data_IF_533142796874
#
_entry.id   IF_533142796874
#
_cell.length_a   1.000
_cell.length_b   1.000
_cell.length_c   1.000
_cell.angle_alpha   90.00
_cell.angle_beta   90.00
_cell.angle_gamma   90.00
#
_symmetry.space_group_name_H-M   'P 1'
#
loop_
_entity.id
_entity.type
_entity.pdbx_description
1 polymer ?
#
# COMPACT_ATOMS: atom_id res chain seq x y z
N UNK A 1 -64.73 -8.37 -9.30
CA UNK A 1 -64.95 -9.52 -10.41
C UNK A 1 -63.98 -9.70 -10.77
N UNK A 2 -63.88 -11.05 -10.57
CA UNK A 2 -62.58 -12.40 -11.00
C UNK A 2 -61.45 -12.72 -10.69
N UNK A 3 -61.31 -13.18 -9.88
CA UNK A 3 -61.68 -15.11 -9.51
C UNK A 3 -59.97 -15.08 -10.07
N UNK A 4 -58.94 -15.89 -9.38
CA UNK A 4 -58.72 -17.11 -9.62
C UNK A 4 -57.61 -17.30 -10.57
N UNK A 5 -56.72 -17.97 -10.46
CA UNK A 5 -56.07 -19.25 -9.72
C UNK A 5 -54.79 -19.70 -9.38
N UNK A 6 -54.59 -20.20 -8.38
CA UNK A 6 -53.68 -20.97 -7.83
C UNK A 6 -52.83 -22.18 -8.64
N UNK A 7 -52.19 -22.67 -8.91
CA UNK A 7 -51.70 -24.16 -9.15
C UNK A 7 -50.33 -24.42 -8.52
N UNK A 8 -50.53 -26.15 -7.66
CA UNK A 8 -49.23 -26.06 -6.72
C UNK A 8 -48.26 -26.84 -7.51
N UNK A 9 -47.22 -27.01 -7.23
CA UNK A 9 -45.78 -27.47 -7.52
C UNK A 9 -46.22 -29.01 -7.57
N UNK A 10 -45.68 -30.53 -7.59
CA UNK A 10 -45.79 -31.48 -7.44
C UNK A 10 -44.49 -31.98 -6.64
N UNK A 11 -44.70 -32.96 -6.25
CA UNK A 11 -43.96 -33.69 -5.08
C UNK A 11 -42.90 -34.77 -5.42
N UNK A 12 -42.38 -34.53 -4.33
CA UNK A 12 -40.78 -35.49 -4.76
C UNK A 12 -41.12 -37.15 -4.45
N UNK A 13 -41.00 -37.94 -5.30
CA UNK A 13 -40.84 -39.20 -5.07
C UNK A 13 -39.44 -39.88 -4.74
N UNK A 14 -39.40 -40.89 -3.82
CA UNK A 14 -37.90 -41.33 -3.66
C UNK A 14 -38.15 -42.95 -4.21
N UNK A 15 -37.29 -43.97 -4.52
CA UNK A 15 -37.04 -45.33 -4.82
C UNK A 15 -35.90 -45.52 -5.43
N UNK A 16 -35.30 -47.08 -4.44
CA UNK A 16 -35.37 -47.57 -3.97
C UNK A 16 -34.08 -48.10 -3.76
N UNK A 17 -33.62 -49.06 -2.68
CA UNK A 17 -32.31 -49.81 -2.62
C UNK A 17 -33.24 -51.43 -3.35
N UNK A 18 -32.09 -51.96 -3.19
CA UNK A 18 -31.70 -53.34 -4.09
C UNK A 18 -30.78 -54.24 -3.78
N UNK A 19 -30.07 -54.42 -2.85
CA UNK A 19 -29.73 -55.78 -2.21
C UNK A 19 -30.17 -56.96 -3.24
N UNK A 20 -28.84 -57.98 -2.81
CA UNK A 20 -28.19 -58.75 -3.05
C UNK A 20 -27.93 -59.33 -4.54
N UNK A 21 -27.07 -60.25 -4.67
CA UNK A 21 -26.69 -61.83 -4.34
C UNK A 21 -25.06 -62.02 -4.55
N UNK A 22 -24.65 -62.17 -3.52
CA UNK A 22 -23.35 -63.66 -4.25
C UNK A 22 -24.37 -65.23 -4.42
N UNK A 23 -23.07 -65.81 -5.00
CA UNK A 23 -22.49 -66.63 -4.17
C UNK A 23 -21.23 -67.28 -5.10
N UNK A 24 -20.21 -67.85 -4.17
CA UNK A 24 -19.60 -69.07 -4.41
C UNK A 24 -19.83 -69.93 -4.71
N UNK A 25 -19.01 -70.94 -5.37
CA UNK A 25 -18.24 -71.81 -5.26
C UNK A 25 -17.03 -72.33 -6.19
N UNK A 26 -15.92 -72.35 -6.18
CA UNK A 26 -14.79 -73.72 -6.30
C UNK A 26 -15.03 -74.27 -7.85
N UNK A 27 -13.54 -74.41 -7.72
CA UNK A 27 -13.00 -75.59 -8.85
C UNK A 27 -11.68 -75.25 -8.77
N UNK A 28 -10.46 -75.69 -8.38
CA UNK A 28 -9.38 -76.60 -8.74
C UNK A 28 -8.54 -76.84 -10.08
N UNK A 29 -7.79 -76.22 -9.46
CA UNK A 29 -6.51 -77.29 -10.32
C UNK A 29 -4.91 -76.36 -10.97
N UNK A 30 -3.97 -76.68 -10.08
CA UNK A 30 -2.91 -77.33 -10.35
C UNK A 30 -1.93 -76.73 -11.42
N UNK A 31 -0.83 -76.19 -11.48
CA UNK A 31 -0.09 -76.43 -12.90
C UNK A 31 1.31 -74.76 -12.30
N UNK A 32 2.19 -75.69 -11.43
CA UNK A 32 3.71 -75.06 -11.15
C UNK A 32 4.31 -74.31 -12.32
N UNK A 33 5.02 -73.13 -11.80
CA UNK A 33 5.65 -72.51 -12.98
C UNK A 33 6.16 -70.98 -11.99
N UNK A 34 7.64 -72.07 -11.48
CA UNK A 34 8.55 -70.61 -10.78
C UNK A 34 9.43 -70.00 -11.65
N UNK A 35 9.03 -68.68 -12.11
CA UNK A 35 9.53 -67.70 -12.94
C UNK A 35 10.34 -66.91 -11.74
N UNK A 36 11.47 -66.20 -12.45
CA UNK A 36 12.55 -65.80 -11.73
C UNK A 36 12.31 -64.49 -10.66
N UNK A 37 12.50 -64.40 -9.62
CA UNK A 37 12.19 -62.97 -8.53
C UNK A 37 12.34 -61.82 -9.39
N UNK A 38 13.67 -61.67 -10.22
CA UNK A 38 14.20 -60.41 -10.51
C UNK A 38 12.68 -59.23 -11.79
N UNK A 39 12.10 -60.64 -12.45
CA UNK A 39 11.44 -60.05 -13.06
C UNK A 39 9.84 -59.17 -12.82
N UNK A 40 9.53 -59.24 -11.40
CA UNK A 40 8.50 -58.48 -10.95
C UNK A 40 8.87 -57.01 -10.20
N UNK A 41 10.65 -56.36 -10.27
CA UNK A 41 10.91 -55.56 -9.94
C UNK A 41 10.70 -54.23 -11.24
N UNK A 42 10.45 -54.49 -12.71
CA UNK A 42 10.17 -53.42 -13.18
C UNK A 42 8.76 -52.78 -13.65
N UNK A 43 7.80 -53.13 -13.23
CA UNK A 43 6.75 -52.96 -13.56
C UNK A 43 6.56 -51.84 -12.40
N UNK A 44 6.50 -51.42 -11.68
CA UNK A 44 5.72 -50.65 -10.22
C UNK A 44 6.34 -49.56 -10.06
N UNK A 45 7.17 -49.14 -11.04
CA UNK A 45 8.14 -47.33 -11.13
C UNK A 45 7.06 -46.38 -12.17
N UNK A 46 6.47 -47.03 -13.41
CA UNK A 46 5.74 -45.99 -14.04
C UNK A 46 4.16 -45.70 -13.88
N UNK A 47 4.09 -45.98 -12.36
CA UNK A 47 2.21 -45.49 -12.22
C UNK A 47 2.14 -44.56 -10.31
N UNK A 48 3.01 -43.68 -10.96
CA UNK A 48 3.30 -43.18 -8.81
C UNK A 48 3.49 -41.54 -9.24
N UNK A 49 3.77 -40.99 -10.83
CA UNK A 49 3.62 -39.88 -10.79
C UNK A 49 2.53 -38.91 -11.27
N UNK A 50 1.39 -39.75 -12.15
CA UNK A 50 0.47 -38.52 -12.82
C UNK A 50 -0.84 -37.69 -11.66
N UNK A 51 -0.26 -38.05 -10.73
CA UNK A 51 -1.77 -37.43 -9.77
C UNK A 51 -0.93 -36.03 -8.68
N UNK A 52 -0.38 -34.79 -9.04
CA UNK A 52 -0.06 -33.93 -8.72
C UNK A 52 0.57 -32.67 -9.14
N UNK A 53 -0.10 -32.30 -10.25
CA UNK A 53 0.45 -31.38 -10.91
C UNK A 53 -0.53 -29.88 -11.22
N UNK A 54 -1.52 -30.21 -9.88
CA UNK A 54 -2.79 -28.95 -10.08
C UNK A 54 -2.28 -27.82 -9.13
N UNK A 55 -0.61 -28.05 -9.06
CA UNK A 55 -0.87 -27.09 -7.54
C UNK A 55 0.38 -25.56 -7.82
N UNK A 56 0.83 -26.15 -9.33
CA UNK A 56 2.14 -25.20 -9.68
C UNK A 56 1.80 -24.46 -11.22
N UNK A 57 1.21 -22.82 -10.58
CA UNK A 57 0.49 -21.59 -11.10
C UNK A 57 1.77 -21.59 -11.75
N UNK A 58 2.96 -21.22 -11.52
CA UNK A 58 4.31 -20.73 -11.80
C UNK A 58 4.61 -20.78 -13.39
N UNK A 59 4.83 -19.99 -14.14
CA UNK A 59 5.46 -20.32 -15.88
C UNK A 59 6.56 -21.63 -15.85
N UNK A 60 7.11 -21.47 -14.92
CA UNK A 60 8.17 -22.82 -14.87
C UNK A 60 8.25 -23.77 -13.29
N UNK A 61 7.68 -25.24 -14.27
CA UNK A 61 7.35 -26.35 -13.29
C UNK A 61 8.92 -26.43 -12.94
N UNK A 62 8.39 -27.57 -11.45
CA UNK A 62 9.55 -27.62 -10.19
C UNK A 62 10.21 -28.06 -10.99
N UNK A 63 10.27 -28.99 -11.84
CA UNK A 63 11.53 -30.14 -12.59
C UNK A 63 12.25 -29.24 -13.20
N UNK A 64 11.87 -28.58 -14.13
CA UNK A 64 12.78 -27.54 -14.52
C UNK A 64 13.91 -26.80 -14.17
N UNK A 65 13.05 -26.45 -12.91
CA UNK A 65 14.26 -25.27 -11.83
C UNK A 65 14.99 -26.28 -11.59
N UNK A 66 15.01 -27.63 -11.69
CA UNK A 66 16.61 -28.56 -11.19
C UNK A 66 17.62 -28.50 -12.46
N UNK A 67 17.00 -28.36 -13.67
CA UNK A 67 18.09 -28.30 -14.93
C UNK A 67 19.32 -27.28 -14.57
N UNK A 68 20.51 -27.28 -14.54
CA UNK A 68 21.63 -26.72 -14.44
C UNK A 68 21.34 -25.19 -15.25
N UNK A 69 21.01 -25.32 -16.34
CA UNK A 69 21.07 -24.46 -17.82
C UNK A 69 19.85 -23.80 -17.29
N UNK A 70 18.52 -23.79 -17.56
CA UNK A 70 17.47 -23.51 -16.93
C UNK A 70 17.96 -22.01 -15.77
N UNK A 71 18.37 -22.80 -14.37
CA UNK A 71 18.86 -22.01 -13.70
C UNK A 71 19.98 -21.08 -13.71
N UNK A 72 20.63 -21.33 -14.59
CA UNK A 72 22.05 -20.32 -14.77
C UNK A 72 20.69 -18.85 -15.65
N UNK A 73 20.07 -19.76 -16.96
CA UNK A 73 19.54 -18.95 -17.31
C UNK A 73 18.66 -17.67 -16.79
N UNK A 74 17.81 -18.30 -15.62
CA UNK A 74 16.96 -17.51 -14.90
C UNK A 74 17.64 -16.44 -14.04
N UNK A 75 19.18 -16.91 -13.48
CA UNK A 75 20.02 -16.09 -13.10
C UNK A 75 20.34 -14.73 -13.57
N UNK A 76 20.99 -15.47 -14.76
CA UNK A 76 21.41 -14.61 -16.05
C UNK A 76 20.30 -13.32 -16.25
N UNK A 77 19.06 -13.88 -16.35
CA UNK A 77 18.18 -12.67 -16.50
C UNK A 77 17.39 -11.83 -15.56
N UNK A 78 17.72 -12.46 -13.82
CA UNK A 78 17.53 -11.77 -12.50
C UNK A 78 18.40 -11.22 -12.57
N UNK A 79 19.44 -11.33 -12.99
CA UNK A 79 21.05 -10.48 -13.04
C UNK A 79 20.83 -9.31 -13.61
N UNK A 80 20.31 -9.27 -14.95
CA UNK A 80 20.06 -8.62 -15.86
C UNK A 80 19.18 -7.10 -15.47
N UNK A 81 17.94 -8.09 -15.37
CA UNK A 81 16.60 -7.49 -14.90
C UNK A 81 16.84 -6.35 -13.38
N UNK A 82 17.84 -7.16 -12.35
CA UNK A 82 18.05 -6.44 -11.17
C UNK A 82 18.88 -4.91 -11.43
N UNK A 83 19.82 -5.08 -12.53
CA UNK A 83 20.98 -4.16 -13.10
C UNK A 83 20.37 -3.15 -13.48
N UNK A 84 19.17 -3.24 -14.87
CA UNK A 84 18.28 -2.32 -14.78
C UNK A 84 17.81 -1.75 -13.90
N UNK A 85 16.98 -2.43 -12.84
CA UNK A 85 16.08 -1.82 -12.09
C UNK A 85 17.36 -0.85 -11.62
N UNK A 86 18.36 -0.94 -10.94
CA UNK A 86 19.30 -0.64 -10.23
C UNK A 86 19.60 0.95 -11.29
N UNK A 87 19.75 0.60 -11.89
CA UNK A 87 20.54 1.40 -13.44
C UNK A 87 19.20 2.76 -13.17
N UNK A 88 18.21 2.53 -13.69
CA UNK A 88 17.15 3.03 -13.76
C UNK A 88 16.85 3.68 -12.74
N UNK A 89 16.41 3.07 -11.20
CA UNK A 89 16.28 3.42 -9.95
C UNK A 89 17.33 4.32 -9.70
N UNK A 90 18.48 4.55 -9.11
CA UNK A 90 19.26 5.11 -8.70
C UNK A 90 20.16 5.73 -9.59
N UNK A 91 20.14 5.61 -11.03
CA UNK A 91 20.80 6.07 -12.11
C UNK A 91 20.54 7.85 -11.64
N UNK A 92 19.36 8.21 -12.28
CA UNK A 92 18.90 9.74 -11.62
C UNK A 92 19.27 10.34 -10.28
N UNK A 93 18.84 9.75 -9.59
CA UNK A 93 19.48 9.73 -7.91
C UNK A 93 21.27 10.34 -7.80
N UNK A 94 21.94 9.49 -8.50
CA UNK A 94 23.48 9.29 -8.79
C UNK A 94 23.63 10.84 -9.67
N UNK A 95 23.22 11.17 -10.38
CA UNK A 95 23.02 12.08 -11.56
C UNK A 95 23.15 13.19 -10.80
N UNK A 96 21.98 13.31 -10.13
CA UNK A 96 21.12 14.67 -9.41
C UNK A 96 22.54 14.91 -8.06
N UNK A 97 23.05 13.70 -7.24
CA UNK A 97 23.81 13.68 -6.40
C UNK A 97 25.53 14.43 -7.12
N UNK A 98 25.89 13.87 -7.92
CA UNK A 98 26.76 14.55 -8.57
C UNK A 98 26.50 15.87 -8.98
N UNK A 99 25.05 15.88 -9.55
CA UNK A 99 25.15 17.81 -10.17
C UNK A 99 24.86 18.32 -9.10
N UNK A 100 24.49 18.36 -7.53
CA UNK A 100 24.49 18.62 -6.63
C UNK A 100 26.06 19.80 -6.12
N UNK A 101 27.36 19.17 -6.35
CA UNK A 101 28.49 19.01 -6.21
C UNK A 101 28.94 19.41 -7.08
N UNK A 102 28.46 20.07 -8.68
CA UNK A 102 29.29 20.29 -9.57
C UNK A 102 28.62 22.32 -10.12
N UNK A 103 29.62 22.61 -10.74
CA UNK A 103 29.63 23.91 -10.57
C UNK A 103 28.47 23.86 -12.09
N UNK A 104 28.23 25.17 -12.33
CA UNK A 104 26.70 25.26 -12.75
C UNK A 104 27.16 25.16 -14.54
N UNK A 105 28.05 25.44 -14.61
CA UNK A 105 29.24 26.19 -16.28
C UNK A 105 29.06 24.11 -16.69
N UNK A 106 30.19 23.00 -15.72
CA UNK A 106 30.57 22.50 -16.02
C UNK A 106 28.87 21.06 -16.38
N UNK A 107 28.20 21.31 -15.69
CA UNK A 107 26.85 20.78 -15.25
C UNK A 107 26.12 20.79 -17.13
N UNK A 108 26.18 22.00 -17.55
CA UNK A 108 25.49 22.47 -18.92
C UNK A 108 26.53 21.65 -20.28
N UNK A 109 27.85 21.77 -19.68
CA UNK A 109 28.90 21.65 -20.83
C UNK A 109 28.85 20.15 -21.40
N UNK A 110 28.89 19.41 -20.16
CA UNK A 110 29.07 17.84 -19.95
C UNK A 110 27.79 17.18 -18.84
N UNK A 111 26.59 17.22 -19.27
CA UNK A 111 25.45 16.81 -18.30
C UNK A 111 25.79 15.10 -18.10
N UNK A 112 26.20 14.38 -19.35
CA UNK A 112 26.56 12.24 -18.92
C UNK A 112 27.42 12.23 -18.64
N UNK A 113 28.41 13.34 -18.16
CA UNK A 113 29.83 13.13 -17.33
C UNK A 113 29.47 12.35 -16.55
N UNK A 114 29.71 10.80 -16.20
CA UNK A 114 30.29 10.24 -14.79
C UNK A 114 30.94 10.65 -13.74
N UNK A 115 31.11 11.36 -13.58
CA UNK A 115 32.46 12.15 -12.72
C UNK A 115 32.27 13.47 -12.71
N UNK A 116 32.16 14.08 -11.88
CA UNK A 116 32.55 15.86 -12.06
C UNK A 116 33.77 16.47 -12.01
N UNK A 117 33.89 17.64 -13.04
CA UNK A 117 35.51 17.97 -13.81
C UNK A 117 35.48 18.89 -12.24
N UNK A 118 34.98 19.16 -11.13
CA UNK A 118 34.78 20.08 -9.98
C UNK A 118 34.28 19.71 -9.45
N UNK A 119 35.03 19.76 -7.62
CA UNK A 119 33.59 19.58 -6.55
C UNK A 119 33.88 20.73 -6.01
N UNK A 120 32.45 21.10 -6.31
CA UNK A 120 32.04 22.63 -4.93
C UNK A 120 30.97 22.18 -3.79
N UNK A 121 31.19 21.74 -3.01
CA UNK A 121 30.82 21.51 -1.67
C UNK A 121 29.98 23.21 -1.22
N UNK A 122 30.28 24.09 -1.67
CA UNK A 122 29.88 25.52 -1.52
C UNK A 122 28.17 25.66 -1.97
N UNK A 123 28.01 24.42 -2.84
CA UNK A 123 26.85 24.76 -3.31
C UNK A 123 25.59 24.04 -1.85
N UNK A 124 25.98 22.58 -1.69
CA UNK A 124 25.25 22.60 -0.60
C UNK A 124 24.96 23.47 1.00
N UNK A 125 26.14 24.08 1.06
CA UNK A 125 26.00 24.94 1.70
C UNK A 125 25.12 26.23 1.57
N UNK A 126 25.50 27.06 0.60
CA UNK A 126 24.20 28.20 -0.11
C UNK A 126 22.75 27.31 0.02
N UNK A 127 22.90 26.49 -0.54
CA UNK A 127 21.42 25.92 -0.62
C UNK A 127 21.22 25.31 1.05
N UNK A 128 21.47 25.34 1.74
CA UNK A 128 21.27 24.89 3.53
C UNK A 128 20.72 26.49 3.66
N UNK A 129 21.73 27.45 3.51
CA UNK A 129 21.38 28.84 4.70
C UNK A 129 20.63 29.78 3.45
N UNK A 130 21.19 29.96 2.57
CA UNK A 130 20.10 31.00 1.79
C UNK A 130 19.14 30.62 1.44
N UNK A 131 19.02 29.20 1.16
CA UNK A 131 17.20 29.50 1.09
C UNK A 131 16.34 28.85 2.15
N UNK A 132 17.37 28.53 2.94
CA UNK A 132 16.22 28.07 4.06
C UNK A 132 15.92 26.65 4.44
N UNK A 133 16.47 25.60 3.63
CA UNK A 133 15.70 24.57 4.01
C UNK A 133 15.46 23.49 4.71
N UNK A 134 16.24 23.87 5.77
CA UNK A 134 15.89 23.59 7.18
C UNK A 134 14.22 24.28 7.96
N UNK A 135 14.06 25.45 7.39
CA UNK A 135 12.53 26.13 7.64
C UNK A 135 11.16 25.22 6.81
N UNK A 136 12.01 25.21 5.50
CA UNK A 136 10.88 24.45 4.73
C UNK A 136 10.32 22.67 5.03
N UNK A 137 11.88 22.27 5.37
CA UNK A 137 11.67 21.24 6.12
C UNK A 137 11.30 20.70 6.71
N UNK A 138 10.85 21.25 7.84
CA UNK A 138 10.69 21.69 9.16
C UNK A 138 8.99 21.82 8.53
N UNK A 139 8.52 22.57 8.29
CA UNK A 139 7.39 22.47 7.25
C UNK A 139 6.72 21.74 6.87
N UNK A 140 7.36 20.97 6.48
CA UNK A 140 7.04 19.62 5.97
C UNK A 140 6.95 18.62 6.61
N UNK A 141 7.93 18.32 7.57
CA UNK A 141 7.68 17.60 8.74
C UNK A 141 6.11 18.07 9.68
N UNK A 142 5.82 19.41 9.75
CA UNK A 142 4.59 19.69 10.47
C UNK A 142 3.49 19.32 9.52
N UNK A 143 3.47 19.65 8.30
CA UNK A 143 2.40 19.68 7.44
C UNK A 143 2.22 17.97 7.36
N UNK A 144 2.94 17.18 6.92
CA UNK A 144 2.78 15.82 7.59
C UNK A 144 2.48 15.03 8.29
N UNK A 145 3.05 15.34 9.95
CA UNK A 145 2.46 14.90 11.04
C UNK A 145 1.14 15.60 11.02
N UNK A 146 0.93 16.48 10.75
CA UNK A 146 -0.68 16.95 10.62
C UNK A 146 -1.45 16.65 10.16
N UNK A 147 -1.35 16.07 8.66
CA UNK A 147 -2.03 15.88 8.11
C UNK A 147 -2.31 13.85 8.45
N UNK A 148 -1.17 13.50 8.34
CA UNK A 148 -0.97 12.04 8.99
C UNK A 148 -2.08 11.88 10.39
N UNK A 149 -2.07 12.33 11.27
CA UNK A 149 -2.70 12.46 12.43
C UNK A 149 -4.39 12.79 12.25
N UNK A 150 -4.57 13.95 11.36
CA UNK A 150 -5.96 14.38 11.35
C UNK A 150 -6.76 12.71 10.45
N UNK A 151 -6.04 12.42 9.39
CA UNK A 151 -6.79 11.69 8.63
C UNK A 151 -6.88 9.71 9.01
N UNK A 152 -5.55 9.90 10.14
CA UNK A 152 -5.81 8.49 10.77
C UNK A 152 -7.16 8.88 11.59
N UNK A 153 -6.88 9.48 12.29
CA UNK A 153 -8.08 10.34 13.41
C UNK A 153 -9.88 9.75 12.87
N UNK A 154 -9.84 10.30 11.16
CA UNK A 154 -11.05 10.26 10.73
C UNK A 154 -11.15 9.35 10.02
N UNK A 155 -9.69 8.48 9.49
CA UNK A 155 -10.48 7.20 9.01
C UNK A 155 -10.61 6.15 10.44
N UNK A 156 -9.79 6.27 11.45
CA UNK A 156 -10.14 5.14 12.25
C UNK A 156 -11.52 5.33 13.27
N UNK A 157 -12.10 6.47 13.33
CA UNK A 157 -13.04 6.86 13.92
C UNK A 157 -14.33 6.49 13.21
N UNK A 158 -14.13 6.86 11.79
CA UNK A 158 -14.97 6.81 10.60
C UNK A 158 -15.60 5.23 10.79
N UNK A 159 -14.06 4.31 10.11
CA UNK A 159 -14.10 3.31 9.86
C UNK A 159 -14.90 2.40 11.30
N UNK A 160 -14.40 2.82 12.44
CA UNK A 160 -14.91 1.98 13.21
C UNK A 160 -16.46 2.37 13.78
N UNK A 161 -17.06 3.62 13.49
CA UNK A 161 -18.50 4.03 13.33
C UNK A 161 -18.94 3.25 12.34
N UNK A 162 -18.93 3.22 10.77
CA UNK A 162 -19.40 2.19 9.86
C UNK A 162 -19.25 0.99 10.23
N UNK A 163 -18.35 0.39 10.71
CA UNK A 163 -17.93 -1.23 10.78
C UNK A 163 -18.46 -2.23 12.03
N UNK A 164 -18.45 -1.24 13.30
CA UNK A 164 -18.63 -1.83 14.32
C UNK A 164 -19.85 -1.21 15.20
N UNK A 165 -19.82 0.05 15.44
CA UNK A 165 -21.13 0.60 15.67
C UNK A 165 -22.56 0.34 14.91
N UNK A 166 -22.21 0.22 13.62
CA UNK A 166 -23.84 0.29 12.22
C UNK A 166 -24.72 1.13 12.75
N UNK A 167 -24.41 2.15 13.02
CA UNK A 167 -25.83 3.02 12.98
C UNK A 167 -26.55 2.95 11.96
N UNK A 168 -27.94 2.81 12.34
CA UNK A 168 -28.57 2.79 11.39
C UNK A 168 -29.06 3.92 9.52
N UNK A 169 -28.47 4.91 9.85
CA UNK A 169 -28.07 5.68 8.19
C UNK A 169 -26.56 5.16 7.96
N UNK A 170 -26.08 4.21 8.83
CA UNK A 170 -24.33 3.83 8.55
C UNK A 170 -24.08 3.36 6.80
N UNK A 171 -25.46 2.63 6.31
CA UNK A 171 -25.18 2.33 4.89
C UNK A 171 -25.47 3.69 3.67
N UNK A 172 -26.18 4.99 4.33
CA UNK A 172 -26.09 5.62 3.66
C UNK A 172 -24.96 6.51 3.69
N UNK A 173 -24.46 7.13 4.81
CA UNK A 173 -22.90 7.12 4.56
C UNK A 173 -21.91 6.82 3.89
N UNK A 174 -21.71 5.25 3.93
CA UNK A 174 -20.45 4.47 3.39
C UNK A 174 -21.17 4.64 2.00
N UNK A 175 -22.07 4.72 1.40
CA UNK A 175 -22.76 5.22 0.34
C UNK A 175 -21.96 6.15 0.02
N UNK A 176 -22.16 7.48 0.60
CA UNK A 176 -22.07 9.19 -0.20
C UNK A 176 -20.38 8.98 0.02
N UNK A 177 -19.71 8.39 0.79
CA UNK A 177 -18.29 8.30 1.01
C UNK A 177 -17.75 7.47 0.03
N UNK A 178 -18.34 6.33 -0.38
CA UNK A 178 -17.85 5.97 -2.29
C UNK A 178 -18.38 6.80 -2.92
N UNK A 179 -19.22 7.14 -2.67
CA UNK A 179 -19.44 8.22 -4.06
C UNK A 179 -18.49 9.33 -4.47
N UNK A 180 -17.98 9.53 -3.01
CA UNK A 180 -17.19 10.77 -3.04
C UNK A 180 -15.28 10.61 -4.21
N UNK A 181 -15.06 8.97 -3.79
CA UNK A 181 -14.08 8.20 -4.50
C UNK A 181 -14.26 8.96 -6.28
N UNK A 182 -15.39 8.84 -6.57
CA UNK A 182 -15.89 9.07 -8.33
C UNK A 182 -15.45 10.36 -8.72
N UNK A 183 -15.39 11.40 -7.93
CA UNK A 183 -15.02 12.52 -8.05
C UNK A 183 -13.86 13.25 -8.07
N UNK A 184 -13.38 13.71 -9.23
CA UNK A 184 -12.14 13.91 -9.70
C UNK A 184 -12.14 15.03 -8.13
N UNK A 185 -10.87 15.09 -7.78
CA UNK A 185 -10.33 15.85 -6.76
C UNK A 185 -9.75 17.84 -7.30
N UNK A 186 -9.74 17.89 -8.64
CA UNK A 186 -9.48 18.76 -9.12
C UNK A 186 -10.86 19.83 -9.17
N UNK A 187 -11.81 18.96 -9.34
CA UNK A 187 -13.00 19.55 -9.48
C UNK A 187 -13.25 20.38 -8.05
N UNK A 188 -12.95 19.44 -7.28
CA UNK A 188 -12.98 20.41 -5.76
C UNK A 188 -12.49 21.20 -4.96
N UNK A 189 -11.20 21.67 -6.02
CA UNK A 189 -10.02 22.69 -5.11
C UNK A 189 -10.83 24.23 -5.25
N UNK A 190 -11.80 24.62 -6.17
CA UNK A 190 -12.21 25.97 -5.85
C UNK A 190 -13.53 25.73 -5.04
N UNK A 191 -14.24 24.81 -4.67
CA UNK A 191 -15.36 24.99 -3.40
C UNK A 191 -14.56 24.74 -2.10
N UNK A 192 -13.14 23.93 -1.93
CA UNK A 192 -12.44 23.94 -0.95
C UNK A 192 -11.30 24.72 -0.58
N UNK A 193 -10.88 25.47 -1.74
CA UNK A 193 -10.33 26.88 -1.65
C UNK A 193 -11.35 28.03 -0.73
N UNK A 194 -12.46 28.29 -1.71
CA UNK A 194 -13.74 29.13 -0.73
C UNK A 194 -14.18 29.09 0.48
N UNK A 195 -13.98 27.59 0.99
CA UNK A 195 -14.55 26.91 2.44
C UNK A 195 -13.07 27.49 3.03
N UNK A 196 -11.92 26.85 2.85
CA UNK A 196 -10.71 27.43 3.49
C UNK A 196 -10.76 28.95 3.79
N UNK A 197 -10.93 29.60 2.41
CA UNK A 197 -10.69 31.29 2.58
C UNK A 197 -11.86 31.54 3.91
N UNK A 198 -13.18 31.53 3.84
CA UNK A 198 -14.45 31.39 4.44
C UNK A 198 -14.45 30.19 5.57
N UNK A 199 -14.43 29.91 6.40
CA UNK A 199 -15.17 28.59 7.04
C UNK A 199 -16.04 29.00 7.87
N UNK A 200 -16.93 27.76 7.78
CA UNK A 200 -18.32 28.33 8.12
C UNK A 200 -18.79 28.48 9.91
N UNK A 201 -17.18 27.70 10.28
CA UNK A 201 -17.99 27.76 12.01
C UNK A 201 -16.76 28.52 12.62
N UNK A 202 -15.78 29.04 12.06
CA UNK A 202 -14.32 29.63 12.47
C UNK A 202 -14.39 31.24 11.95
N UNK A 203 -15.25 31.74 11.07
CA UNK A 203 -15.20 33.52 10.87
C UNK A 203 -13.95 34.16 10.42
N UNK A 204 -12.71 33.61 10.79
CA UNK A 204 -11.45 33.69 10.28
C UNK A 204 -10.72 33.45 8.99
N UNK A 205 -10.44 33.50 7.86
CA UNK A 205 -9.47 33.02 7.01
C UNK A 205 -8.52 31.85 7.65
N UNK A 206 -8.36 30.90 7.07
CA UNK A 206 -7.24 29.83 7.17
C UNK A 206 -6.34 29.54 6.30
N UNK A 207 -6.14 30.22 5.50
CA UNK A 207 -4.94 30.90 4.29
C UNK A 207 -4.07 31.21 4.97
N UNK A 208 -2.62 30.73 4.75
CA UNK A 208 -0.89 30.25 5.57
C UNK A 208 -1.23 29.88 6.99
N UNK A 209 -1.92 29.06 7.21
CA UNK A 209 -2.38 28.48 8.28
C UNK A 209 -1.80 26.74 7.65
N UNK A 210 -1.25 25.99 8.76
CA UNK A 210 -1.16 24.35 8.31
C UNK A 210 -2.73 23.80 8.74
N UNK A 211 -3.86 24.37 9.38
CA UNK A 211 -5.14 23.85 9.30
C UNK A 211 -5.53 23.92 7.71
N UNK A 212 -5.23 24.76 7.06
CA UNK A 212 -5.85 24.88 5.77
C UNK A 212 -5.43 23.22 4.74
N UNK A 213 -4.28 22.98 5.10
CA UNK A 213 -3.80 21.42 4.50
C UNK A 213 -4.34 20.09 5.64
N UNK A 214 -4.34 20.84 6.69
CA UNK A 214 -4.77 19.17 8.02
C UNK A 214 -6.53 18.67 7.55
N UNK A 215 -6.92 19.79 7.47
CA UNK A 215 -8.56 19.66 7.43
C UNK A 215 -9.04 18.91 6.28
N UNK A 216 -8.62 19.45 5.18
CA UNK A 216 -8.86 18.91 3.71
C UNK A 216 -8.48 17.22 3.89
N UNK A 217 -7.07 17.01 4.20
CA UNK A 217 -6.19 15.64 4.48
C UNK A 217 -6.89 14.72 5.47
N UNK A 218 -8.19 15.09 5.95
CA UNK A 218 -8.86 14.33 7.08
C UNK A 218 -10.35 13.61 6.11
N UNK A 219 -10.46 14.47 5.89
CA UNK A 219 -11.67 13.92 4.04
C UNK A 219 -11.21 12.94 3.01
N UNK A 220 -10.17 12.08 4.05
CA UNK A 220 -10.04 10.81 2.66
C UNK A 220 -10.80 9.60 2.49
N UNK A 221 -11.67 9.40 1.73
CA UNK A 221 -12.85 8.10 1.60
C UNK A 221 -12.12 7.37 1.77
N UNK A 222 -10.98 6.65 0.76
CA UNK A 222 -10.23 5.84 0.36
C UNK A 222 -9.04 5.24 1.90
N UNK A 223 -8.72 6.00 2.66
CA UNK A 223 -8.72 5.37 3.90
C UNK A 223 -9.42 4.93 4.94
N UNK A 224 -10.89 5.45 5.26
CA UNK A 224 -11.87 5.46 5.64
C UNK A 224 -12.78 3.88 5.15
N UNK A 225 -12.80 3.78 4.15
CA UNK A 225 -13.23 2.18 3.49
C UNK A 225 -12.13 1.79 3.87
N UNK A 226 -10.92 1.91 3.46
CA UNK A 226 -9.50 0.97 3.59
C UNK A 226 -9.79 0.44 5.34
N UNK A 227 -9.69 1.25 6.10
CA UNK A 227 -9.86 0.93 7.63
C UNK A 227 -11.63 0.24 8.21
N UNK A 228 -12.23 0.96 7.66
CA UNK A 228 -13.55 0.02 7.75
C UNK A 228 -13.62 -1.52 7.23
N UNK A 229 -12.87 -1.46 6.12
CA UNK A 229 -13.33 -2.90 5.20
C UNK A 229 -12.75 -3.87 5.90
N UNK A 230 -11.15 -3.40 7.01
CA UNK A 230 -9.98 -4.25 7.77
C UNK A 230 -10.89 -4.37 9.20
N UNK A 231 -11.85 -3.31 9.57
CA UNK A 231 -12.72 -3.95 10.80
C UNK A 231 -13.65 -4.68 10.49
N UNK A 232 -14.42 -5.30 9.36
CA UNK A 232 -15.27 -5.95 9.18
C UNK A 232 -14.93 -7.15 8.98
N UNK A 233 -13.73 -7.56 9.17
CA UNK A 233 -13.00 -8.81 9.13
C UNK A 233 -12.06 -9.38 10.48
N UNK A 234 -12.47 -8.35 10.91
CA UNK A 234 -12.13 -8.82 13.08
C UNK A 234 -13.30 -9.91 13.43
N UNK A 235 -12.62 -10.50 14.08
CA UNK A 235 -13.95 -11.46 14.53
C UNK A 235 -14.76 -10.57 15.51
N UNK A 236 -15.82 -10.74 15.53
CA UNK A 236 -17.23 -10.32 16.45
C UNK A 236 -17.59 -11.00 17.64
N UNK A 237 -17.16 -12.10 17.49
CA UNK A 237 -16.85 -12.58 19.01
C UNK A 237 -16.32 -11.83 20.21
N UNK A 238 -15.08 -11.14 20.11
CA UNK A 238 -14.35 -10.15 20.75
C UNK A 238 -15.63 -9.01 21.04
N UNK A 239 -16.03 -8.70 20.07
CA UNK A 239 -16.75 -7.29 20.42
C UNK A 239 -17.93 -7.88 21.34
N UNK A 240 -18.85 -8.55 21.15
CA UNK A 240 -19.82 -9.47 21.99
C UNK A 240 -19.21 -9.75 23.17
N UNK A 241 -18.16 -10.38 23.11
CA UNK A 241 -17.51 -10.66 24.52
C UNK A 241 -17.16 -9.77 25.88
N UNK A 242 -16.84 -8.32 24.83
CA UNK A 242 -16.28 -7.40 25.44
C UNK A 242 -17.54 -6.21 26.15
N UNK A 243 -18.75 -6.02 25.25
CA UNK A 243 -19.51 -6.01 25.47
C UNK A 243 -20.67 -6.65 26.59
N UNK A 244 -20.46 -7.81 26.83
CA UNK A 244 -20.88 -8.44 28.06
C UNK A 244 -19.89 -8.22 28.99
N UNK A 245 -18.64 -8.01 29.02
CA UNK A 245 -17.99 -7.45 30.34
C UNK A 245 -18.21 -5.76 31.03
N UNK A 246 -19.38 -5.06 30.07
CA UNK A 246 -19.47 -3.81 30.56
C UNK A 246 -18.64 -2.86 29.59
N UNK A 247 -18.08 -3.51 28.77
CA UNK A 247 -16.88 -2.38 27.96
C UNK A 247 -17.91 -1.48 26.63
N UNK A 248 -17.95 -0.21 26.80
CA UNK A 248 -18.63 0.94 26.71
C UNK A 248 -17.82 0.97 25.05
N UNK A 249 -18.06 1.95 23.97
CA UNK A 249 -18.47 1.94 22.52
C UNK A 249 -16.62 2.70 22.33
N UNK A 250 -16.28 3.70 23.35
CA UNK A 250 -14.70 4.18 23.15
C UNK A 250 -14.04 3.08 24.02
N UNK A 251 -13.99 2.33 25.23
CA UNK A 251 -13.53 1.25 26.14
C UNK A 251 -13.27 0.53 24.61
N UNK A 252 -14.44 -0.21 23.98
CA UNK A 252 -13.81 -1.08 23.23
C UNK A 252 -13.40 -0.53 22.09
N UNK A 253 -13.04 1.15 21.35
CA UNK A 253 -12.64 1.39 20.40
C UNK A 253 -10.78 1.59 20.72
N UNK A 254 -10.79 1.87 22.30
CA UNK A 254 -9.39 2.20 22.33
C UNK A 254 -8.72 1.05 22.64
N UNK A 255 -9.25 0.29 23.56
CA UNK A 255 -8.66 -1.21 23.86
C UNK A 255 -8.69 -2.76 23.09
N UNK A 256 -9.40 -2.39 22.74
CA UNK A 256 -9.48 -3.37 21.41
C UNK A 256 -9.82 -3.46 20.26
N UNK A 257 -10.07 -2.55 19.57
CA UNK A 257 -10.36 -2.53 17.92
C UNK A 257 -9.06 -1.75 17.73
N UNK A 258 -8.61 -0.72 18.02
CA UNK A 258 -7.42 -0.12 17.64
C UNK A 258 -5.55 -1.19 17.70
N UNK A 259 -6.06 -1.64 18.75
CA UNK A 259 -4.71 -2.41 19.35
C UNK A 259 -4.29 -3.66 18.29
N UNK A 260 -5.97 -4.01 18.05
CA UNK A 260 -5.76 -4.92 16.82
C UNK A 260 -5.83 -5.01 15.59
N UNK A 261 -5.49 -3.45 14.84
CA UNK A 261 -5.58 -2.99 14.17
C UNK A 261 -4.63 -2.14 13.40
N UNK A 262 -3.06 -2.61 14.31
CA UNK A 262 -2.28 -2.08 14.44
C UNK A 262 -1.57 -2.03 12.52
N UNK A 263 -1.63 -3.39 12.31
CA UNK A 263 -1.29 -3.71 10.60
C UNK A 263 -1.48 -2.88 9.56
N UNK A 264 -3.18 -2.02 9.71
CA UNK A 264 -4.15 -0.95 8.83
C UNK A 264 -4.12 -0.01 9.46
N UNK A 265 -3.49 0.34 10.48
CA UNK A 265 -3.13 1.78 10.75
C UNK A 265 -1.48 2.00 10.35
N UNK A 266 -0.63 1.24 10.33
CA UNK A 266 0.45 1.32 9.79
C UNK A 266 0.58 1.76 8.20
N UNK A 267 -0.56 0.70 7.29
CA UNK A 267 -0.64 1.07 6.02
C UNK A 267 -1.10 2.50 5.92
N UNK A 268 -2.11 3.28 6.50
CA UNK A 268 -2.86 4.14 6.30
C UNK A 268 -1.77 5.45 6.96
N UNK A 269 -1.26 4.99 7.70
CA UNK A 269 0.44 5.83 8.04
C UNK A 269 1.15 6.33 6.89
N UNK A 270 1.71 5.24 6.00
CA UNK A 270 2.70 5.30 5.44
C UNK A 270 1.37 6.06 3.88
N UNK A 271 0.63 6.06 3.64
CA UNK A 271 0.03 6.66 2.63
C UNK A 271 -0.47 7.75 3.00
N UNK A 272 -0.96 8.41 4.19
CA UNK A 272 -1.11 9.89 4.88
C UNK A 272 0.34 10.41 4.39
N UNK A 273 1.68 9.83 5.08
CA UNK A 273 2.94 10.41 5.12
C UNK A 273 2.93 10.83 4.20
N UNK A 274 2.93 9.69 3.03
CA UNK A 274 3.79 10.07 1.40
C UNK A 274 2.65 11.32 0.58
N UNK A 275 1.63 11.09 0.82
CA UNK A 275 0.37 11.78 0.30
C UNK A 275 0.71 13.17 0.28
N UNK A 276 0.93 13.70 2.22
CA UNK A 276 1.24 14.87 2.62
C UNK A 276 2.59 15.13 1.91
N UNK A 277 3.79 14.46 2.04
CA UNK A 277 4.72 14.95 1.45
C UNK A 277 5.34 15.19 0.40
N UNK A 278 4.70 14.50 -1.01
CA UNK A 278 4.67 14.83 -2.44
C UNK A 278 3.19 16.15 -3.29
N UNK A 279 2.65 16.16 -2.06
CA UNK A 279 1.49 16.99 -2.38
C UNK A 279 2.10 18.51 -2.79
N UNK A 280 1.85 19.01 -3.11
CA UNK A 280 2.13 20.21 -4.21
C UNK A 280 1.08 21.15 -4.66
N UNK A 281 -0.20 20.66 -5.07
CA UNK A 281 -0.79 22.01 -5.94
C UNK A 281 -1.44 22.44 -5.06
N UNK A 282 -2.62 21.70 -3.36
CA UNK A 282 -3.01 22.34 -2.52
C UNK A 282 -2.58 22.90 -1.52
N UNK A 283 -1.11 22.63 -1.28
CA UNK A 283 -0.57 23.35 -0.48
C UNK A 283 -0.09 24.82 -1.10
N UNK A 284 0.59 24.53 -2.25
CA UNK A 284 0.53 25.96 -3.42
C UNK A 284 -0.55 26.97 -4.00
N UNK A 285 -1.90 26.71 -3.03
CA UNK A 285 -2.69 27.77 -2.96
C UNK A 285 -2.90 28.36 -2.16
N UNK A 286 -2.87 27.39 -0.70
CA UNK A 286 -3.40 27.73 0.71
C UNK A 286 -2.54 28.61 1.19
N UNK A 287 -0.92 28.11 0.76
CA UNK A 287 0.45 28.37 1.63
C UNK A 287 0.81 29.33 1.08
N UNK A 288 0.47 30.54 1.12
CA UNK A 288 1.06 31.79 0.02
C UNK A 288 2.38 32.72 0.41
N UNK A 289 2.64 32.19 1.87
CA UNK A 289 3.76 32.66 2.21
C UNK A 289 5.08 31.82 2.42
N UNK A 290 5.97 32.20 2.04
CA UNK A 290 7.15 31.47 2.10
C UNK A 290 7.50 30.76 3.40
N UNK A 291 7.12 31.76 4.80
CA UNK A 291 7.81 31.02 5.87
C UNK A 291 6.92 29.44 5.96
N UNK A 292 5.78 29.26 5.62
CA UNK A 292 4.85 28.42 5.90
C UNK A 292 4.65 27.54 5.43
N UNK A 293 5.63 27.43 3.70
CA UNK A 293 5.54 26.96 2.42
C UNK A 293 6.64 25.20 3.00
N UNK A 294 5.88 24.50 2.26
CA UNK A 294 6.58 23.34 2.10
C UNK A 294 7.98 22.94 1.29
N UNK A 295 8.59 21.94 1.59
CA UNK A 295 9.71 21.82 0.39
C UNK A 295 9.12 21.60 -1.23
N UNK A 296 8.04 20.44 -1.25
CA UNK A 296 7.25 20.88 -2.42
C UNK A 296 6.94 21.56 -3.18
N UNK A 297 6.28 22.73 -2.27
CA UNK A 297 5.83 24.37 -3.41
C UNK A 297 7.01 25.17 -3.21
N UNK A 298 7.95 24.92 -2.10
CA UNK A 298 9.18 25.97 -1.99
C UNK A 298 10.53 25.64 -3.49
N UNK A 299 10.61 25.04 -3.91
CA UNK A 299 11.44 24.11 -4.65
C UNK A 299 10.98 24.64 -6.20
N UNK A 300 9.94 24.58 -6.19
CA UNK A 300 9.62 24.78 -7.64
C UNK A 300 9.36 26.45 -8.09
N UNK A 301 9.46 27.16 -7.39
CA UNK A 301 9.21 28.52 -7.15
C UNK A 301 10.54 29.24 -6.67
N UNK A 302 11.84 28.36 -6.66
CA UNK A 302 13.23 29.11 -6.59
C UNK A 302 13.67 28.59 -7.84
N UNK A 303 12.90 27.81 -9.16
CA UNK A 303 13.94 27.25 -9.73
C UNK A 303 14.35 28.51 -10.65
N UNK A 304 13.33 29.18 -10.97
CA UNK A 304 13.95 30.03 -11.87
C UNK A 304 14.66 31.90 -11.14
N UNK A 305 15.06 31.17 -10.04
CA UNK A 305 15.51 32.70 -9.30
C UNK A 305 16.83 32.46 -8.72
N UNK A 306 17.24 31.51 -8.94
CA UNK A 306 18.49 30.94 -8.14
C UNK A 306 19.35 30.30 -9.20
N UNK A 307 20.96 29.80 -8.56
CA UNK A 307 21.51 29.30 -10.00
C UNK A 307 21.58 27.75 -9.56
N UNK A 308 21.65 27.33 -11.02
CA UNK A 308 20.97 26.22 -11.49
C UNK A 308 22.33 25.07 -10.04
N UNK A 309 23.39 24.86 -9.97
CA UNK A 309 23.90 24.53 -8.91
C UNK A 309 23.45 24.40 -7.58
N UNK A 310 23.29 25.43 -7.17
CA UNK A 310 22.50 26.09 -5.48
C UNK A 310 21.30 25.07 -5.91
N UNK A 311 20.28 25.22 -7.15
CA UNK A 311 19.20 24.55 -7.27
C UNK A 311 19.01 23.23 -6.48
N UNK A 312 19.89 22.49 -7.56
CA UNK A 312 20.05 20.96 -7.80
C UNK A 312 20.66 20.90 -6.38
N UNK A 313 21.72 21.38 -5.64
CA UNK A 313 22.29 20.84 -4.34
C UNK A 313 20.80 21.25 -3.53
N UNK A 314 20.10 21.82 -3.84
CA UNK A 314 18.28 21.86 -2.88
C UNK A 314 17.77 20.99 -3.41
N UNK A 315 17.72 20.58 -4.75
CA UNK A 315 17.12 18.99 -4.88
C UNK A 315 17.42 17.70 -4.38
N UNK A 316 19.10 17.41 -4.42
CA UNK A 316 19.50 16.58 -3.68
C UNK A 316 19.49 16.29 -2.22
N UNK A 317 19.21 17.67 -1.14
CA UNK A 317 19.10 17.81 0.26
C UNK A 317 17.94 17.22 0.32
N UNK A 318 17.07 18.20 -0.37
CA UNK A 318 15.31 17.76 -0.11
C UNK A 318 15.12 15.94 -0.54
N UNK A 319 15.82 15.43 -1.36
CA UNK A 319 15.44 13.97 -1.75
C UNK A 319 16.16 13.00 -0.90
N UNK A 320 17.63 13.22 -0.31
CA UNK A 320 18.07 12.66 0.64
C UNK A 320 17.64 12.31 2.15
N UNK A 321 16.97 13.37 2.00
CA UNK A 321 16.12 13.51 3.81
C UNK A 321 14.84 12.39 4.03
N UNK A 322 13.88 12.07 2.96
CA UNK A 322 12.85 11.58 2.79
C UNK A 322 14.05 9.87 3.05
N UNK A 323 14.37 10.07 2.04
CA UNK A 323 15.33 8.57 1.91
C UNK A 323 16.03 8.28 3.19
N UNK A 324 16.63 8.83 3.75
CA UNK A 324 17.04 8.34 5.28
C UNK A 324 16.42 8.43 6.02
N UNK A 325 15.09 9.20 6.15
CA UNK A 325 13.83 8.68 7.43
C UNK A 325 13.70 7.22 7.11
N UNK A 326 12.90 6.82 5.88
CA UNK A 326 12.27 5.39 5.11
C UNK A 326 13.46 4.79 5.87
N UNK A 327 14.93 4.71 5.38
CA UNK A 327 16.13 3.58 5.86
C UNK A 327 15.85 3.42 7.88
N UNK A 328 15.47 4.68 8.46
CA UNK A 328 15.69 4.53 9.49
C UNK A 328 14.34 4.16 10.34
N UNK A 329 13.11 4.37 9.50
CA UNK A 329 12.18 3.96 9.78
C UNK A 329 11.64 2.52 9.02
N UNK A 330 12.13 2.34 8.02
CA UNK A 330 11.50 0.91 7.39
C UNK A 330 11.17 -0.26 8.34
N UNK A 331 11.90 -0.49 9.28
CA UNK A 331 11.55 -1.98 10.11
C UNK A 331 9.91 -1.52 10.82
N UNK A 332 9.64 -0.72 11.29
CA UNK A 332 7.97 0.09 11.72
C UNK A 332 7.37 -0.09 10.21
N UNK A 333 7.49 0.58 9.04
CA UNK A 333 7.03 0.47 7.97
C UNK A 333 6.66 -1.14 7.78
N UNK A 334 7.18 -2.07 8.31
CA UNK A 334 7.43 -2.95 7.18
C UNK A 334 6.80 -4.16 8.04
N UNK A 335 6.48 -4.15 9.50
CA UNK A 335 6.34 -4.41 10.17
C UNK A 335 4.74 -3.85 10.50
N UNK A 336 4.54 -3.26 10.09
CA UNK A 336 3.26 -2.67 10.28
C UNK A 336 2.19 -3.34 9.40
N UNK A 337 3.51 -3.35 7.99
CA UNK A 337 2.45 -3.56 6.84
C UNK A 337 2.09 -6.11 6.46
N UNK A 338 2.30 -5.95 7.68
CA UNK A 338 1.96 -7.62 7.98
C UNK A 338 3.17 -8.46 6.70
N UNK A 339 4.22 -7.67 6.22
CA UNK A 339 5.30 -8.67 5.49
C UNK A 339 6.43 -9.38 6.70
N UNK A 340 6.16 -9.11 8.29
CA UNK A 340 6.45 -9.90 8.88
C UNK A 340 6.70 -11.14 9.22
N UNK A 341 5.73 -11.82 8.60
CA UNK A 341 5.08 -13.40 8.94
C UNK A 341 5.43 -14.15 7.32
N UNK A 342 5.67 -13.62 6.11
CA UNK A 342 6.39 -13.99 4.90
C UNK A 342 7.96 -14.74 4.62
N UNK A 343 8.84 -14.38 6.22
CA UNK A 343 9.92 -14.70 6.30
C UNK A 343 10.41 -15.79 6.76
N UNK A 344 9.23 -16.48 7.57
CA UNK A 344 9.51 -17.87 8.31
C UNK A 344 9.00 -18.75 7.22
N UNK A 345 9.70 -19.63 6.49
CA UNK A 345 9.70 -20.32 5.74
C UNK A 345 10.55 -21.06 5.25
#
# INVERSE_FOLDING_TARGET
>A
LTSTTSTPAPPFSPLEATIMNEPSPDGGDSGGGRGPWWRRRRKRRDRGDATNDSGDRGIISISDRRKPSIRRSTRTIQGVLLGLLIVVGLGPLLWLLKAAVTPTQDTLRTPMAIFPNGIDWQNLVTAWTTIHIDVQFMNTLIIAAGAWAVQLLVAATGGYALSVLQPKYGKIVYGLVLATLFVPAVVLLVPLYLTILHPPLIGTSLLNTYWAVWLPAGASAFNVVLVKRFFDNLPREIFEAARVDGAGPFRLFWSIVLPMSKPIIGVVSVFAIIAAWKDYLWPSLVLTLPAVQPLSVRLPALQQTIELDVYLAALAISTLIPIALFVVFQRLFLRSAGLGGAIKG
#
